data_IF_664266217029
#
_entry.id   IF_664266217029
#
_cell.length_a   1.000
_cell.length_b   1.000
_cell.length_c   1.000
_cell.angle_alpha   90.00
_cell.angle_beta   90.00
_cell.angle_gamma   90.00
#
_symmetry.space_group_name_H-M   'P 1'
#
loop_
_entity.id
_entity.type
_entity.pdbx_description
1 polymer ?
#
# COMPACT_ATOMS: atom_id res chain seq x y z
N UNK A 1 -43.97 -13.25 11.31
CA UNK A 1 -42.34 -13.34 12.09
C UNK A 1 -42.12 -12.14 11.29
N UNK A 2 -41.67 -10.95 11.85
CA UNK A 2 -40.88 -10.14 11.81
C UNK A 2 -39.61 -10.47 11.10
N UNK A 3 -39.11 -10.71 10.45
CA UNK A 3 -37.83 -10.77 9.58
C UNK A 3 -37.13 -9.76 10.19
N UNK A 4 -36.00 -9.68 11.01
CA UNK A 4 -35.13 -9.06 11.43
C UNK A 4 -34.88 -8.06 9.85
N UNK A 5 -34.10 -6.84 10.12
CA UNK A 5 -33.62 -6.20 8.59
C UNK A 5 -31.69 -6.32 8.76
N UNK A 6 -31.35 -7.05 8.29
CA UNK A 6 -29.78 -7.60 8.50
C UNK A 6 -28.78 -7.00 7.57
N UNK A 7 -28.11 -6.17 8.02
CA UNK A 7 -26.73 -5.61 7.15
C UNK A 7 -25.72 -6.13 7.46
N UNK A 8 -25.46 -6.31 6.41
CA UNK A 8 -23.59 -7.38 6.02
C UNK A 8 -22.69 -6.50 5.96
N UNK A 9 -21.78 -6.38 6.30
CA UNK A 9 -20.71 -5.46 5.96
C UNK A 9 -19.27 -6.56 5.73
N UNK A 10 -18.58 -6.63 4.38
CA UNK A 10 -17.92 -7.42 3.72
C UNK A 10 -16.58 -6.58 3.56
N UNK A 11 -15.60 -6.39 4.70
CA UNK A 11 -13.93 -5.72 4.87
C UNK A 11 -12.83 -6.61 4.63
N UNK A 12 -11.92 -6.25 3.69
CA UNK A 12 -10.69 -7.09 3.41
C UNK A 12 -9.62 -6.83 2.41
N UNK A 13 -8.48 -6.79 3.36
CA UNK A 13 -7.05 -6.16 2.83
C UNK A 13 -6.70 -6.74 1.67
N UNK A 14 -7.30 -7.71 0.80
CA UNK A 14 -6.93 -8.28 -0.42
C UNK A 14 -7.89 -7.50 -1.43
N UNK A 15 -7.93 -6.34 -2.17
CA UNK A 15 -8.36 -6.06 -3.59
C UNK A 15 -8.52 -6.93 -4.37
N UNK A 16 -7.92 -7.83 -5.02
CA UNK A 16 -8.16 -8.81 -5.85
C UNK A 16 -8.77 -9.84 -5.91
N UNK A 17 -8.99 -10.05 -3.94
CA UNK A 17 -10.27 -11.35 -3.63
C UNK A 17 -11.22 -10.51 -3.55
N UNK A 18 -11.37 -9.51 -3.18
CA UNK A 18 -12.54 -8.82 -2.71
C UNK A 18 -13.05 -8.44 -4.21
N UNK A 19 -12.75 -7.86 -5.16
CA UNK A 19 -13.11 -7.96 -6.53
C UNK A 19 -13.97 -9.25 -7.15
N UNK A 20 -12.97 -10.22 -6.73
CA UNK A 20 -13.49 -11.53 -7.87
C UNK A 20 -14.23 -12.20 -6.95
N UNK A 21 -13.95 -12.38 -5.49
CA UNK A 21 -14.90 -13.27 -4.76
C UNK A 21 -16.13 -12.95 -3.99
N UNK A 22 -15.95 -11.09 -3.76
CA UNK A 22 -17.27 -10.52 -3.62
C UNK A 22 -17.76 -9.81 -4.04
N UNK A 23 -17.51 -8.62 -4.57
CA UNK A 23 -17.95 -7.65 -5.99
C UNK A 23 -18.57 -8.62 -7.32
N UNK A 24 -17.54 -8.86 -8.05
CA UNK A 24 -18.05 -10.00 -9.05
C UNK A 24 -18.89 -11.45 -8.88
N UNK A 25 -18.93 -11.68 -7.98
CA UNK A 25 -19.74 -13.07 -7.10
C UNK A 25 -21.22 -13.38 -7.37
N UNK A 26 -21.37 -14.04 -8.49
CA UNK A 26 -22.79 -14.12 -8.75
C UNK A 26 -23.91 -14.41 -7.55
N UNK A 27 -23.54 -14.87 -6.23
CA UNK A 27 -24.47 -14.85 -5.21
C UNK A 27 -24.72 -13.67 -4.74
N UNK A 28 -23.69 -12.12 -5.25
CA UNK A 28 -23.80 -11.29 -4.67
C UNK A 28 -24.64 -10.29 -5.46
N UNK A 29 -24.27 -10.48 -6.88
CA UNK A 29 -24.99 -9.61 -7.85
C UNK A 29 -26.50 -9.12 -7.73
N UNK A 30 -26.41 -7.83 -8.01
CA UNK A 30 -27.45 -7.22 -7.67
C UNK A 30 -27.91 -6.70 -6.01
N UNK A 31 -26.83 -7.26 -4.97
CA UNK A 31 -26.99 -7.06 -3.62
C UNK A 31 -26.48 -6.13 -3.04
N UNK A 32 -25.01 -5.54 -3.57
CA UNK A 32 -24.20 -4.87 -3.38
C UNK A 32 -24.71 -3.09 -3.36
N UNK A 33 -25.22 -2.77 -2.28
CA UNK A 33 -25.86 -1.27 -2.48
C UNK A 33 -25.12 -0.21 -1.95
N UNK A 34 -23.32 -0.52 -1.73
CA UNK A 34 -22.00 0.24 -1.47
C UNK A 34 -20.76 -0.46 -1.38
N UNK A 35 -19.99 -0.32 -2.48
CA UNK A 35 -18.87 -0.45 -2.30
C UNK A 35 -17.74 0.70 -2.16
N UNK A 36 -16.76 0.44 -1.24
CA UNK A 36 -15.74 1.82 -0.33
C UNK A 36 -14.51 1.12 -0.89
N UNK A 37 -14.08 1.61 -1.76
CA UNK A 37 -12.22 1.75 -1.50
C UNK A 37 -11.47 2.25 -0.48
N UNK A 38 -11.82 2.13 0.98
CA UNK A 38 -11.14 3.00 2.30
C UNK A 38 -9.24 2.99 1.68
N UNK A 39 -8.77 4.41 1.11
CA UNK A 39 -7.34 4.49 1.01
C UNK A 39 -6.97 5.31 1.89
N UNK A 40 -5.78 5.49 2.14
CA UNK A 40 -5.20 6.24 3.30
C UNK A 40 -5.30 7.37 3.37
N UNK A 41 -5.33 8.17 4.68
CA UNK A 41 -6.16 9.40 4.81
C UNK A 41 -4.76 10.68 4.62
N UNK A 42 -5.44 11.81 3.95
CA UNK A 42 -4.39 12.53 3.33
C UNK A 42 -4.22 13.46 4.74
N UNK A 43 -3.17 14.40 4.21
CA UNK A 43 -2.26 15.01 5.04
C UNK A 43 -3.13 15.55 6.50
N UNK A 44 -4.32 16.57 5.86
CA UNK A 44 -5.06 17.10 6.82
C UNK A 44 -5.65 15.83 7.71
N UNK A 45 -6.46 15.21 7.25
CA UNK A 45 -7.28 14.04 7.84
C UNK A 45 -6.19 13.11 8.71
N UNK A 46 -5.12 13.09 8.75
CA UNK A 46 -3.70 12.42 9.47
C UNK A 46 -3.51 13.41 10.26
N UNK A 47 -3.24 15.00 10.38
CA UNK A 47 -3.21 15.61 11.26
C UNK A 47 -4.41 15.75 12.49
N UNK A 48 -5.34 15.90 11.90
CA UNK A 48 -6.81 15.98 12.46
C UNK A 48 -7.01 14.32 13.46
N UNK A 49 -6.58 13.40 12.93
CA UNK A 49 -6.58 12.16 13.72
C UNK A 49 -5.64 12.22 14.65
N UNK A 50 -4.66 12.59 14.58
CA UNK A 50 -3.33 12.64 15.51
C UNK A 50 -3.56 13.32 16.64
N UNK A 51 -4.29 14.74 16.56
CA UNK A 51 -4.51 15.59 17.26
C UNK A 51 -5.90 15.24 18.12
N UNK A 52 -6.59 14.97 17.32
CA UNK A 52 -8.15 14.32 17.94
C UNK A 52 -8.15 13.10 18.74
N UNK A 53 -7.08 12.21 18.47
CA UNK A 53 -7.76 10.19 18.71
C UNK A 53 -6.08 10.62 19.62
N UNK A 54 -4.98 10.56 19.32
CA UNK A 54 -3.63 10.85 20.01
C UNK A 54 -3.48 11.70 21.08
N UNK A 55 -3.86 12.66 21.03
CA UNK A 55 -3.86 13.97 21.78
C UNK A 55 -2.45 14.06 21.52
N UNK A 56 -1.33 13.87 21.12
CA UNK A 56 -0.34 14.31 20.60
C UNK A 56 -0.59 15.72 20.00
N UNK A 57 0.73 16.77 20.58
CA UNK A 57 0.68 17.63 20.31
C UNK A 57 1.84 18.16 19.87
N UNK A 58 2.06 17.71 18.58
CA UNK A 58 2.97 17.61 17.42
C UNK A 58 3.26 18.81 16.74
N UNK A 59 3.84 19.68 16.51
CA UNK A 59 3.82 21.15 15.52
C UNK A 59 3.52 20.58 14.48
N UNK A 60 3.20 21.39 13.22
CA UNK A 60 3.06 21.39 12.16
C UNK A 60 4.30 20.43 11.45
N UNK A 61 5.38 21.01 11.34
CA UNK A 61 6.61 20.67 10.77
C UNK A 61 6.85 19.73 11.42
N UNK A 62 6.46 18.84 12.78
CA UNK A 62 7.02 17.94 12.98
C UNK A 62 5.93 16.56 12.66
N UNK A 63 4.93 17.16 12.68
CA UNK A 63 3.50 16.07 11.78
C UNK A 63 3.68 15.75 10.52
N UNK A 64 4.50 16.78 9.47
CA UNK A 64 4.73 17.06 8.29
C UNK A 64 5.70 16.13 8.06
N UNK A 65 7.19 16.04 9.06
CA UNK A 65 8.28 14.91 8.79
C UNK A 65 7.89 13.37 9.25
N UNK A 66 6.67 13.19 10.35
CA UNK A 66 6.22 12.14 9.77
C UNK A 66 5.32 11.42 9.05
N UNK A 67 4.66 12.50 8.46
CA UNK A 67 3.47 11.88 7.15
C UNK A 67 4.58 11.59 6.31
N UNK A 68 5.17 12.16 5.80
CA UNK A 68 6.02 12.16 4.71
C UNK A 68 7.15 10.79 4.78
N UNK A 69 7.15 9.95 6.06
CA UNK A 69 7.68 9.11 5.77
C UNK A 69 6.57 7.56 6.41
N UNK A 70 6.05 8.10 6.93
CA UNK A 70 5.23 7.29 7.50
C UNK A 70 3.50 6.92 6.35
N UNK A 71 3.17 7.74 5.82
CA UNK A 71 2.17 7.96 5.32
C UNK A 71 0.99 8.09 5.84
N UNK A 72 -0.11 7.85 5.03
CA UNK A 72 -1.65 8.40 5.53
C UNK A 72 -2.22 7.23 6.04
N UNK A 73 -1.42 6.30 6.83
CA UNK A 73 -1.95 4.98 7.46
C UNK A 73 -2.57 5.29 8.97
N UNK A 74 -3.43 5.41 9.71
CA UNK A 74 -4.12 6.03 10.82
C UNK A 74 -3.05 4.95 12.02
N UNK A 75 -2.92 3.98 11.72
CA UNK A 75 -2.24 2.72 12.60
C UNK A 75 -0.59 3.36 13.24
N UNK A 76 -0.74 3.86 11.84
CA UNK A 76 1.09 3.81 12.23
C UNK A 76 1.30 5.21 12.65
N UNK A 77 0.35 6.11 13.41
CA UNK A 77 0.29 7.09 14.48
C UNK A 77 0.04 6.67 15.72
N UNK A 78 -0.18 5.62 16.02
CA UNK A 78 -0.33 5.62 17.30
C UNK A 78 0.76 5.10 18.08
N UNK A 79 1.96 4.85 17.11
CA UNK A 79 3.63 4.57 17.66
C UNK A 79 3.75 5.61 18.17
N UNK A 80 3.72 6.94 17.68
CA UNK A 80 4.64 7.90 18.03
C UNK A 80 4.19 8.43 19.66
N UNK A 81 5.38 8.38 20.31
CA UNK A 81 5.77 9.65 21.54
C UNK A 81 5.98 10.65 21.63
N UNK A 82 5.15 11.00 22.10
CA UNK A 82 4.97 13.16 21.91
C UNK A 82 5.84 13.57 23.08
N UNK A 83 6.85 12.54 24.09
CA UNK A 83 7.96 13.03 25.25
C UNK A 83 9.01 13.34 24.44
N UNK A 84 9.40 12.45 23.44
CA UNK A 84 10.34 12.33 22.59
C UNK A 84 10.31 13.21 21.22
N UNK A 85 11.28 13.76 20.87
CA UNK A 85 11.80 14.35 19.54
C UNK A 85 11.21 13.59 18.25
N UNK A 86 11.01 13.99 17.14
CA UNK A 86 10.59 13.52 16.30
C UNK A 86 11.94 12.29 15.40
N UNK A 87 13.23 12.90 15.61
CA UNK A 87 14.47 11.95 14.71
C UNK A 87 14.62 10.56 16.42
N UNK A 88 13.80 11.19 17.29
CA UNK A 88 13.94 9.82 18.55
C UNK A 88 12.85 8.73 18.18
N UNK A 89 11.81 9.20 17.86
CA UNK A 89 10.95 8.69 17.45
C UNK A 89 10.86 7.90 15.99
N UNK A 90 11.37 8.50 14.75
CA UNK A 90 12.03 7.63 14.19
C UNK A 90 13.20 6.47 14.46
N UNK A 91 14.09 6.96 14.85
CA UNK A 91 15.02 6.26 15.72
C UNK A 91 14.19 4.44 16.47
N UNK A 92 13.45 4.92 17.53
CA UNK A 92 12.87 3.93 17.96
C UNK A 92 11.72 3.31 17.33
N UNK A 93 11.18 3.70 16.22
CA UNK A 93 10.71 2.96 15.30
C UNK A 93 10.62 2.39 14.32
N UNK A 94 11.83 2.62 13.39
CA UNK A 94 12.75 2.23 12.35
C UNK A 94 13.68 1.42 12.24
N UNK A 95 14.72 1.83 13.28
CA UNK A 95 15.97 1.47 13.66
C UNK A 95 16.39 0.52 14.64
N UNK A 96 15.56 0.44 15.18
CA UNK A 96 15.72 -0.54 16.82
C UNK A 96 15.45 -1.73 16.16
N UNK A 97 15.96 -3.29 16.52
CA UNK A 97 15.30 -4.11 16.04
C UNK A 97 14.54 -4.56 16.80
N UNK A 98 13.71 -3.79 18.14
CA UNK A 98 12.32 -3.74 18.81
C UNK A 98 11.10 -2.98 18.06
N UNK A 99 11.46 -1.93 17.31
CA UNK A 99 11.14 -1.24 16.44
C UNK A 99 10.09 -1.38 15.43
N UNK A 100 8.78 -1.11 15.59
CA UNK A 100 7.73 -1.69 15.12
C UNK A 100 7.63 -1.36 13.49
N UNK A 101 8.35 -0.75 12.59
CA UNK A 101 9.27 -0.75 11.53
C UNK A 101 9.63 -1.70 11.12
N UNK A 102 11.16 -1.96 11.90
CA UNK A 102 12.24 -2.43 11.60
C UNK A 102 11.81 -3.61 10.72
N UNK A 103 11.10 -4.71 11.18
CA UNK A 103 10.33 -5.82 10.44
C UNK A 103 9.54 -5.87 9.15
N UNK A 104 8.75 -4.81 9.24
CA UNK A 104 7.33 -4.16 8.70
C UNK A 104 7.40 -4.37 7.44
N UNK A 105 7.64 -4.02 6.20
CA UNK A 105 7.80 -3.68 4.97
C UNK A 105 8.42 -5.40 4.69
N UNK A 106 8.87 -6.53 5.19
CA UNK A 106 8.91 -8.08 5.15
C UNK A 106 7.26 -8.32 5.36
N UNK A 107 6.86 -8.12 6.63
CA UNK A 107 5.83 -8.59 6.98
C UNK A 107 4.51 -8.42 5.96
N UNK A 108 4.27 -7.16 5.15
CA UNK A 108 3.86 -6.55 4.20
C UNK A 108 4.07 -7.40 3.40
N UNK A 109 4.91 -7.46 3.02
CA UNK A 109 4.95 -8.45 1.40
C UNK A 109 4.55 -10.35 1.31
N UNK A 110 4.96 -10.76 3.25
CA UNK A 110 4.74 -12.12 3.21
C UNK A 110 2.76 -11.80 3.42
N UNK A 111 2.41 -11.13 4.07
CA UNK A 111 1.01 -11.09 4.17
C UNK A 111 0.12 -11.24 2.92
N UNK A 112 0.70 -10.34 2.06
CA UNK A 112 -0.09 -9.72 0.76
C UNK A 112 0.39 -10.86 -0.30
N UNK A 113 1.67 -11.48 -0.58
CA UNK A 113 1.78 -12.30 -1.48
C UNK A 113 2.62 -13.85 -0.88
N UNK A 114 1.81 -14.51 -1.88
CA UNK A 114 2.53 -15.73 -1.78
C UNK A 114 3.40 -16.32 -2.36
N UNK A 115 4.28 -15.19 -3.79
CA UNK A 115 5.73 -15.16 -3.66
C UNK A 115 6.43 -14.30 -3.49
N UNK A 116 5.96 -14.06 -2.16
CA UNK A 116 6.60 -12.88 -1.39
C UNK A 116 7.93 -11.63 -1.56
N UNK A 117 9.24 -13.37 -1.72
CA UNK A 117 10.97 -12.81 -2.29
C UNK A 117 10.49 -12.17 -3.44
N UNK A 118 9.55 -12.95 -4.88
CA UNK A 118 10.10 -11.95 -5.67
C UNK A 118 8.86 -11.07 -5.89
N UNK A 119 8.09 -10.48 -5.27
CA UNK A 119 7.55 -9.68 -5.12
C UNK A 119 8.34 -8.20 -5.23
N UNK A 120 9.06 -8.49 -3.65
CA UNK A 120 9.67 -7.88 -2.82
C UNK A 120 10.98 -7.36 -3.75
N UNK A 121 11.78 -8.50 -4.33
CA UNK A 121 12.48 -8.18 -5.61
C UNK A 121 12.24 -7.03 -6.57
N UNK A 122 11.41 -7.70 -7.36
CA UNK A 122 10.55 -7.24 -8.35
C UNK A 122 10.45 -4.94 -7.89
N UNK A 123 9.44 -4.97 -6.64
CA UNK A 123 9.54 -3.74 -5.94
C UNK A 123 10.77 -2.81 -5.76
N UNK A 124 12.01 -3.47 -5.08
CA UNK A 124 13.76 -3.16 -5.17
C UNK A 124 13.98 -2.67 -5.95
N UNK A 125 13.87 -3.31 -7.44
CA UNK A 125 14.29 -3.44 -8.64
C UNK A 125 13.78 -2.02 -9.64
N UNK A 126 12.91 -1.63 -8.96
CA UNK A 126 11.84 -0.42 -9.48
C UNK A 126 12.23 0.73 -8.99
N UNK A 127 12.19 0.44 -6.96
CA UNK A 127 12.73 1.80 -6.20
C UNK A 127 14.14 2.60 -6.95
N UNK A 128 14.93 1.48 -7.24
CA UNK A 128 16.72 2.34 -8.11
C UNK A 128 16.31 2.96 -9.13
N UNK A 129 15.36 2.28 -10.29
CA UNK A 129 15.14 3.23 -10.94
C UNK A 129 13.96 3.01 -11.84
N UNK A 130 13.67 4.10 -12.71
CA UNK A 130 12.35 4.04 -13.76
C UNK A 130 12.55 3.37 -14.35
N UNK A 131 12.52 2.22 -15.16
CA UNK A 131 12.51 1.34 -16.24
C UNK A 131 11.15 0.80 -16.99
N UNK A 132 11.48 0.27 -18.36
CA UNK A 132 10.35 -0.38 -18.96
C UNK A 132 10.24 -2.14 -18.50
N UNK A 133 9.34 -2.69 -18.38
CA UNK A 133 8.87 -4.23 -18.47
C UNK A 133 10.23 -4.82 -18.84
N UNK A 134 10.74 -5.00 -19.88
CA UNK A 134 11.68 -6.12 -20.31
C UNK A 134 13.29 -5.47 -20.01
N UNK A 135 13.17 -4.36 -19.60
CA UNK A 135 14.65 -3.92 -19.27
C UNK A 135 14.56 -4.36 -17.17
N UNK A 136 13.43 -4.57 -16.59
CA UNK A 136 13.48 -4.98 -15.17
C UNK A 136 13.39 -6.94 -15.70
N UNK A 137 13.06 -7.10 -16.13
CA UNK A 137 12.88 -8.76 -16.58
C UNK A 137 14.59 -9.39 -17.04
N UNK A 138 14.84 -8.75 -17.51
CA UNK A 138 16.46 -8.58 -17.59
C UNK A 138 17.48 -8.52 -16.52
N UNK A 139 16.63 -7.08 -15.41
CA UNK A 139 17.80 -7.52 -14.68
C UNK A 139 17.90 -7.99 -13.47
N UNK A 140 16.54 -8.69 -13.34
CA UNK A 140 16.29 -9.76 -12.17
C UNK A 140 16.78 -10.82 -12.94
N UNK A 141 16.84 -11.35 -13.90
CA UNK A 141 16.86 -12.45 -14.72
C UNK A 141 15.59 -12.85 -14.37
N UNK A 142 14.74 -12.71 -14.93
CA UNK A 142 13.04 -13.38 -14.28
C UNK A 142 12.89 -13.43 -16.14
N UNK A 143 12.63 -14.43 -16.90
CA UNK A 143 11.99 -14.65 -18.35
C UNK A 143 10.62 -13.31 -18.57
N UNK A 144 10.98 -12.74 -19.62
CA UNK A 144 9.91 -12.15 -19.80
C UNK A 144 9.02 -12.94 -20.40
N UNK A 145 7.88 -12.52 -20.19
CA UNK A 145 6.47 -13.19 -20.21
C UNK A 145 5.20 -13.23 -19.87
N UNK A 146 4.51 -13.87 -19.81
CA UNK A 146 2.77 -13.96 -19.36
C UNK A 146 2.87 -13.89 -17.53
N UNK A 147 3.99 -14.63 -16.80
CA UNK A 147 4.08 -14.34 -15.60
C UNK A 147 4.85 -14.10 -15.13
N UNK A 148 5.67 -12.90 -15.68
CA UNK A 148 6.12 -11.53 -15.41
C UNK A 148 5.19 -10.57 -15.32
N UNK A 149 4.17 -10.45 -16.64
CA UNK A 149 3.06 -9.50 -17.05
C UNK A 149 2.30 -9.76 -15.69
N UNK A 150 2.07 -10.89 -15.08
CA UNK A 150 1.46 -11.11 -14.16
C UNK A 150 1.68 -10.21 -12.51
N UNK A 151 3.34 -10.61 -12.49
CA UNK A 151 3.69 -9.90 -11.24
C UNK A 151 3.54 -8.68 -11.24
N UNK A 152 3.64 -8.26 -12.28
CA UNK A 152 3.25 -6.38 -12.33
C UNK A 152 2.50 -6.26 -12.41
N UNK A 153 0.84 -6.98 -12.81
CA UNK A 153 -0.52 -6.28 -12.43
C UNK A 153 -0.81 -6.40 -11.66
N UNK A 154 -0.40 -7.68 -10.77
CA UNK A 154 -0.59 -7.56 -8.94
C UNK A 154 -0.19 -6.68 -8.59
N UNK A 155 1.44 -6.09 -8.19
CA UNK A 155 1.83 -5.04 -8.16
C UNK A 155 1.13 -3.78 -8.14
N UNK A 156 0.19 -3.37 -9.23
CA UNK A 156 -0.19 -2.29 -9.91
C UNK A 156 -1.41 -2.60 -9.11
N UNK A 157 -2.18 -4.13 -9.07
CA UNK A 157 -3.24 -3.86 -8.60
C UNK A 157 -3.36 -3.71 -6.51
N UNK A 158 -2.58 -4.10 -6.27
CA UNK A 158 -1.84 -3.58 -4.98
C UNK A 158 -1.79 -2.42 -4.79
N UNK A 159 -0.79 -1.93 -5.42
CA UNK A 159 -0.59 -0.31 -5.38
C UNK A 159 0.78 0.02 -4.65
N UNK A 160 1.31 -1.32 -5.51
CA UNK A 160 2.69 -1.24 -4.86
C UNK A 160 3.58 -0.49 -6.27
N UNK A 161 2.99 -0.49 -7.15
CA UNK A 161 3.63 0.19 -8.27
C UNK A 161 3.18 0.74 -9.26
N UNK A 162 3.34 1.76 -10.08
CA UNK A 162 2.22 2.64 -11.10
C UNK A 162 3.13 2.50 -12.43
N UNK A 163 2.36 1.77 -13.74
CA UNK A 163 2.90 2.01 -14.68
C UNK A 163 2.34 3.65 -15.52
N UNK A 164 3.15 3.99 -16.34
CA UNK A 164 3.21 5.37 -17.07
C UNK A 164 3.32 5.00 -18.23
N UNK A 165 2.46 5.42 -19.55
CA UNK A 165 2.66 5.68 -20.64
C UNK A 165 3.19 7.10 -20.87
N UNK A 166 4.53 6.70 -21.85
CA UNK A 166 4.75 8.20 -21.97
C UNK A 166 3.68 8.97 -23.51
N UNK A 167 3.30 9.89 -23.31
CA UNK A 167 2.35 10.19 -24.19
C UNK A 167 3.04 10.90 -25.19
N UNK A 168 2.12 10.14 -26.33
CA UNK A 168 3.54 11.12 -27.54
C UNK A 168 4.01 9.82 -28.48
N UNK A 169 4.34 8.93 -27.96
CA UNK A 169 4.86 7.77 -28.51
C UNK A 169 3.90 6.46 -29.64
N UNK A 170 3.74 6.22 -30.43
CA UNK A 170 2.85 5.13 -30.78
C UNK A 170 3.71 3.91 -31.03
N UNK A 171 3.75 2.95 -29.67
CA UNK A 171 4.44 2.22 -29.39
C UNK A 171 5.60 2.05 -28.36
N UNK A 172 5.21 2.83 -27.76
CA UNK A 172 6.37 3.24 -26.76
C UNK A 172 6.23 2.51 -25.32
N UNK A 173 6.90 1.23 -25.21
CA UNK A 173 6.52 0.51 -24.03
C UNK A 173 6.55 1.05 -22.42
N UNK A 174 5.04 0.31 -21.44
CA UNK A 174 4.81 0.94 -20.51
C UNK A 174 5.75 1.36 -19.49
N UNK A 175 6.10 2.26 -18.72
CA UNK A 175 7.45 2.30 -17.82
C UNK A 175 6.79 2.28 -16.51
N UNK A 176 7.68 1.87 -15.68
CA UNK A 176 7.10 1.20 -13.68
C UNK A 176 7.63 2.43 -12.95
N UNK A 177 6.91 2.55 -12.10
CA UNK A 177 7.61 3.41 -10.89
C UNK A 177 6.93 2.92 -9.70
N UNK A 178 7.65 2.48 -8.35
CA UNK A 178 7.09 1.83 -7.46
C UNK A 178 6.23 3.36 -6.56
N UNK A 179 5.59 2.92 -6.01
CA UNK A 179 4.59 3.69 -5.46
C UNK A 179 5.00 3.84 -3.83
N UNK A 180 5.88 4.86 -3.31
CA UNK A 180 6.46 4.92 -2.49
C UNK A 180 7.07 3.63 -1.30
#
# INVERSE_FOLDING_TARGET
MDGGKIMLVLCGSIASFMIKQVIHSKALYGRIDLELLIKELSPAESYRHLTTNYRARFGLDEFLRFYLIMGGIPKYYSFLDSRISPVQNIENLFFKNTGFFFNEPGKIFYSQFKEAITYEKIVKAIQLRIQSSDELARSLKIPSGGRFSRYLDILEKARFIKGYSLFGKASGGKKIQALR
#
